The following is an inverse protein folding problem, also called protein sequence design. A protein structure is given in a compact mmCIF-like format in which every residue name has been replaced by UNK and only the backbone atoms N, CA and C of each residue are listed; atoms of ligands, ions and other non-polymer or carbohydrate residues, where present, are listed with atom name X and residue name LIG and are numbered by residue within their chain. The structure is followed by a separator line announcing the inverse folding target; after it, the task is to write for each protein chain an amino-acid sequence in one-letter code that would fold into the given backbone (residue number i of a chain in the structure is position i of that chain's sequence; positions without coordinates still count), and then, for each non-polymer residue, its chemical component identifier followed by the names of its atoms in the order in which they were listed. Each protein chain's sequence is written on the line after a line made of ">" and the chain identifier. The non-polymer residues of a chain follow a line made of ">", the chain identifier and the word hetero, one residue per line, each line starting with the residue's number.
data_IF_551259372978
#
_entry.id   IF_551259372978
#
_cell.length_a   1.000
_cell.length_b   1.000
_cell.length_c   1.000
_cell.angle_alpha   90.00
_cell.angle_beta   90.00
_cell.angle_gamma   90.00
#
_symmetry.space_group_name_H-M   'P 1'
#
loop_
_entity.id
_entity.type
_entity.pdbx_description
1 polymer ?
#
# COMPACT_ATOMS: atom_id res chain seq x y z
N UNK A 1 8.61 -27.00 4.99
CA UNK A 1 8.32 -25.77 5.41
C UNK A 1 9.72 -24.51 4.74
N UNK A 2 9.39 -24.47 3.70
CA UNK A 2 10.98 -23.40 3.30
C UNK A 2 11.26 -22.36 4.49
N UNK A 3 12.58 -22.74 4.98
CA UNK A 3 13.35 -22.15 5.89
C UNK A 3 13.31 -20.34 5.17
N UNK A 4 12.63 -19.83 4.21
CA UNK A 4 13.10 -18.79 4.01
C UNK A 4 11.36 -17.87 4.41
N UNK A 5 10.85 -18.13 4.45
CA UNK A 5 8.88 -17.97 4.62
C UNK A 5 9.49 -17.08 5.83
N UNK A 6 9.59 -17.65 6.64
CA UNK A 6 9.50 -17.10 8.32
C UNK A 6 10.17 -15.53 8.40
N UNK A 7 11.79 -15.64 7.62
CA UNK A 7 12.68 -14.48 7.96
C UNK A 7 12.14 -13.33 6.97
N UNK A 8 11.11 -13.94 6.12
CA UNK A 8 10.88 -13.21 5.00
C UNK A 8 9.44 -12.35 5.59
N UNK A 9 8.42 -13.08 5.79
CA UNK A 9 6.99 -12.80 6.64
C UNK A 9 7.60 -11.28 8.22
N UNK A 10 8.46 -11.92 8.80
CA UNK A 10 8.93 -11.00 9.60
C UNK A 10 9.77 -9.88 8.82
N UNK A 11 10.68 -9.74 8.58
CA UNK A 11 11.33 -8.32 7.76
C UNK A 11 9.77 -7.65 7.56
N UNK A 12 9.18 -8.25 6.57
CA UNK A 12 7.60 -7.25 5.89
C UNK A 12 7.14 -7.05 7.57
N UNK A 13 6.91 -7.60 8.32
CA UNK A 13 6.25 -7.06 9.36
C UNK A 13 6.71 -6.27 10.28
N UNK A 14 7.77 -5.96 9.93
CA UNK A 14 8.86 -4.74 10.78
C UNK A 14 8.66 -3.73 10.00
N UNK A 15 8.62 -3.90 8.69
CA UNK A 15 8.45 -2.22 7.91
C UNK A 15 6.73 -1.93 8.15
N UNK A 16 5.69 -3.02 8.22
CA UNK A 16 4.70 -2.56 8.73
C UNK A 16 4.53 -1.93 9.76
N UNK A 17 4.94 -2.30 11.18
CA UNK A 17 5.48 -1.37 12.26
C UNK A 17 5.95 0.08 11.59
N UNK A 18 6.88 0.01 10.91
CA UNK A 18 7.52 1.46 11.00
C UNK A 18 6.65 1.70 9.76
N UNK A 19 6.11 1.53 9.25
CA UNK A 19 4.64 2.73 8.50
C UNK A 19 3.75 2.73 8.88
N UNK A 20 3.18 1.84 9.77
CA UNK A 20 2.07 1.76 11.25
C UNK A 20 2.45 3.16 11.88
N UNK A 21 3.42 3.53 12.59
CA UNK A 21 4.23 4.84 13.16
C UNK A 21 3.94 5.96 12.64
N UNK A 22 4.85 5.92 11.52
CA UNK A 22 4.94 6.96 10.26
C UNK A 22 3.38 7.75 10.10
N UNK A 23 2.02 6.80 9.98
CA UNK A 23 0.79 7.21 9.26
C UNK A 23 0.30 7.95 10.89
N UNK A 24 0.84 6.83 11.84
CA UNK A 24 0.13 7.71 13.29
C UNK A 24 0.50 8.72 13.68
N UNK A 25 2.30 9.13 13.23
CA UNK A 25 2.56 10.43 13.70
C UNK A 25 1.80 11.36 12.77
N UNK A 26 1.78 11.35 11.35
CA UNK A 26 1.04 11.92 10.37
C UNK A 26 -0.86 12.34 10.81
N UNK A 27 -1.30 11.42 11.52
CA UNK A 27 -3.08 11.92 12.24
C UNK A 27 -2.97 12.71 13.39
N UNK A 28 -1.34 12.94 13.95
CA UNK A 28 -1.33 14.07 14.92
C UNK A 28 -1.26 15.42 13.95
N UNK A 29 -1.10 15.83 12.78
CA UNK A 29 -1.14 16.82 12.33
C UNK A 29 -2.53 17.61 11.63
N UNK A 30 -2.32 19.07 11.47
CA UNK A 30 -3.39 19.37 11.57
C UNK A 30 -4.16 19.35 10.26
N UNK A 31 -3.34 19.13 9.65
CA UNK A 31 -3.51 19.10 7.72
C UNK A 31 -4.58 17.57 7.54
N UNK A 32 -3.98 16.37 8.49
CA UNK A 32 -5.05 15.03 8.22
C UNK A 32 -5.59 15.34 9.45
N UNK A 33 -6.20 16.09 10.15
CA UNK A 33 -7.25 16.58 10.96
C UNK A 33 -8.32 16.52 10.25
N UNK A 34 -8.04 17.43 9.21
CA UNK A 34 -9.05 18.43 8.19
C UNK A 34 -9.56 17.44 7.35
N UNK A 35 -8.50 16.45 6.96
CA UNK A 35 -9.52 15.64 6.17
C UNK A 35 -10.21 14.39 6.36
N UNK A 36 -10.14 14.04 7.89
CA UNK A 36 -10.57 13.50 8.77
C UNK A 36 -12.19 13.95 8.70
N UNK A 37 -12.14 15.33 8.89
CA UNK A 37 -13.53 16.54 9.09
C UNK A 37 -14.13 16.48 7.69
N UNK A 38 -13.58 15.80 6.51
CA UNK A 38 -13.93 15.87 4.79
C UNK A 38 -14.00 16.87 4.33
N UNK A 39 -12.95 17.50 4.73
CA UNK A 39 -12.28 19.30 4.47
C UNK A 39 -10.80 18.60 3.22
N UNK A 40 -11.33 18.12 2.39
CA UNK A 40 -10.75 17.49 1.38
C UNK A 40 -10.52 19.07 0.32
N UNK A 41 -9.32 19.72 0.42
CA UNK A 41 -9.00 20.89 -0.10
C UNK A 41 -7.72 20.29 -0.85
N UNK A 42 -7.27 21.30 -2.43
CA UNK A 42 -6.04 21.21 -3.13
C UNK A 42 -4.79 20.81 -2.04
N UNK A 43 -4.19 21.67 -0.94
CA UNK A 43 -3.55 21.74 -0.31
C UNK A 43 -3.33 20.33 0.37
N UNK A 44 -4.36 20.01 1.22
CA UNK A 44 -4.29 18.35 2.23
C UNK A 44 -4.19 17.46 1.24
N UNK A 45 -4.98 17.50 -0.31
CA UNK A 45 -4.60 16.62 -1.14
C UNK A 45 -3.20 16.24 -1.65
N UNK A 46 -2.34 17.35 -1.69
CA UNK A 46 -1.31 17.40 -1.91
C UNK A 46 -0.50 16.63 -1.15
N UNK A 47 -0.64 17.27 0.35
CA UNK A 47 0.10 16.54 1.02
C UNK A 47 0.53 15.18 1.61
N UNK A 48 -1.00 14.93 1.52
CA UNK A 48 -0.93 13.25 1.77
C UNK A 48 -0.68 12.87 0.25
N UNK A 49 -0.83 13.08 -1.13
CA UNK A 49 0.24 12.30 -2.43
C UNK A 49 1.32 12.33 -1.96
N UNK A 50 1.74 13.88 -1.47
CA UNK A 50 3.82 13.53 -1.37
C UNK A 50 3.75 12.26 -0.11
N UNK A 51 3.54 12.55 1.00
CA UNK A 51 3.36 11.82 2.24
C UNK A 51 3.38 10.37 1.78
N UNK A 52 2.03 9.60 1.39
CA UNK A 52 1.95 8.51 0.86
C UNK A 52 3.02 7.66 -0.19
N UNK A 53 2.69 8.70 -0.93
CA UNK A 53 4.03 8.50 -2.26
C UNK A 53 5.95 8.43 -1.62
N UNK A 54 5.89 9.28 -0.68
CA UNK A 54 7.19 8.91 -0.18
C UNK A 54 7.23 7.53 0.82
N UNK A 55 6.42 7.70 1.24
CA UNK A 55 5.77 6.08 2.13
C UNK A 55 6.28 4.60 1.51
N UNK A 56 5.52 4.96 0.05
CA UNK A 56 5.99 3.99 -0.91
C UNK A 56 7.15 3.79 -1.75
N UNK A 57 8.26 5.35 -1.62
CA UNK A 57 9.75 4.93 -1.87
C UNK A 57 10.34 4.54 -0.65
N UNK A 58 10.31 4.71 0.28
CA UNK A 58 10.57 3.86 1.58
C UNK A 58 10.72 2.67 1.89
N UNK A 59 8.88 2.34 1.73
CA UNK A 59 8.98 0.56 1.42
C UNK A 59 9.61 -0.11 0.12
N UNK A 60 9.99 0.58 -0.60
CA UNK A 60 10.57 0.15 -1.83
C UNK A 60 12.70 -0.28 -1.12
N UNK A 61 12.52 0.88 -0.67
CA UNK A 61 14.24 0.59 -0.15
C UNK A 61 14.49 -0.21 0.97
N UNK A 62 13.42 0.12 1.76
CA UNK A 62 13.76 -0.85 2.84
C UNK A 62 13.08 -2.18 2.61
N UNK A 63 12.46 -2.52 1.30
CA UNK A 63 12.08 -4.20 0.67
C UNK A 63 13.23 -5.17 1.00
N UNK A 64 12.75 -5.92 1.07
CA UNK A 64 14.26 -7.63 0.77
C UNK A 64 14.35 -7.57 -0.68
N UNK A 65 15.44 -7.60 -1.22
CA UNK A 65 16.21 -8.03 -2.58
C UNK A 65 16.18 -9.29 -2.53
N UNK A 66 15.91 -9.84 -3.49
CA UNK A 66 15.84 -11.12 -3.55
C UNK A 66 16.87 -11.34 -4.99
N UNK A 67 17.83 -12.54 -4.55
CA UNK A 67 18.91 -12.56 -6.47
C UNK A 67 18.08 -12.97 -7.65
N UNK A 68 17.11 -13.29 -7.29
CA UNK A 68 16.48 -13.09 -8.47
C UNK A 68 15.99 -11.83 -9.31
N UNK A 69 16.27 -10.35 -8.30
CA UNK A 69 16.57 -8.98 -8.94
C UNK A 69 14.75 -8.48 -8.17
N UNK A 70 14.38 -9.64 -7.83
CA UNK A 70 13.10 -9.12 -7.22
C UNK A 70 12.75 -8.60 -5.92
N UNK A 71 12.12 -7.50 -5.22
CA UNK A 71 12.19 -6.59 -4.47
C UNK A 71 10.81 -7.03 -3.51
N UNK A 72 11.20 -7.83 -2.40
CA UNK A 72 9.60 -8.38 -1.54
C UNK A 72 9.65 -7.21 -0.67
N UNK A 73 8.46 -6.44 -0.72
CA UNK A 73 8.07 -4.91 0.26
C UNK A 73 6.46 -4.94 0.38
N UNK A 74 6.21 -4.15 1.12
CA UNK A 74 4.59 -3.33 2.03
C UNK A 74 4.67 -2.34 0.75
N UNK A 75 4.97 -1.40 0.16
CA UNK A 75 4.75 -0.55 -1.21
C UNK A 75 3.51 -0.47 -1.32
N UNK A 76 3.11 -0.97 -1.50
CA UNK A 76 1.26 -1.27 -1.91
C UNK A 76 0.63 -0.85 -1.16
N UNK A 77 0.50 -0.75 -0.10
CA UNK A 77 -0.11 -0.43 1.56
C UNK A 77 -0.42 0.81 1.25
N UNK A 78 0.83 1.93 1.27
CA UNK A 78 0.72 3.33 1.03
C UNK A 78 -0.08 3.84 0.10
N UNK A 79 -0.04 3.65 -1.24
CA UNK A 79 -0.95 4.10 -1.89
C UNK A 79 -2.59 3.37 -1.95
N UNK A 80 -2.79 2.46 -1.24
CA UNK A 80 -3.76 1.83 -1.22
C UNK A 80 -4.68 2.35 -0.09
N UNK A 81 -3.66 2.83 1.00
CA UNK A 81 -4.29 3.77 2.45
C UNK A 81 -4.72 5.51 1.98
N UNK A 82 -3.65 5.43 1.41
CA UNK A 82 -3.65 7.22 0.31
C UNK A 82 -5.49 7.22 0.22
N UNK A 83 -5.72 5.94 -1.39
CA UNK A 83 -6.93 6.15 -1.90
C UNK A 83 -7.83 5.36 -1.18
N UNK A 84 -7.90 4.72 0.35
CA UNK A 84 -9.03 4.59 1.02
C UNK A 84 -9.17 5.51 2.12
N UNK A 85 -8.31 6.84 1.98
CA UNK A 85 -8.43 7.62 3.09
C UNK A 85 -8.77 9.17 2.53
N UNK A 86 -8.29 9.19 0.98
CA UNK A 86 -7.71 10.80 0.72
C UNK A 86 -8.76 10.84 -0.42
N UNK A 87 -9.35 9.40 -1.14
CA UNK A 87 -10.25 9.31 -2.42
C UNK A 87 -9.16 8.99 -3.67
N UNK A 88 -9.86 9.49 -5.00
CA UNK A 88 -8.96 8.76 -6.40
C UNK A 88 -7.62 9.31 -6.80
N UNK A 89 -8.00 11.07 -6.76
CA UNK A 89 -6.90 11.74 -6.51
C UNK A 89 -5.40 11.77 -5.64
N UNK A 90 -5.85 11.41 -4.81
CA UNK A 90 -4.67 11.10 -3.59
C UNK A 90 -4.22 9.79 -3.73
N UNK A 91 -5.06 8.98 -4.04
CA UNK A 91 -4.72 7.28 -4.01
C UNK A 91 -3.71 7.16 -5.50
N UNK A 92 -4.63 8.12 -6.61
CA UNK A 92 -3.75 7.82 -7.64
C UNK A 92 -1.99 8.41 -7.62
N UNK A 93 -2.25 9.59 -7.27
CA UNK A 93 -0.97 10.39 -6.91
C UNK A 93 -0.16 9.59 -5.88
N UNK A 94 0.06 9.22 -5.11
CA UNK A 94 0.44 8.32 -4.35
C UNK A 94 1.21 7.37 -5.30
N UNK A 95 0.36 6.84 -5.58
CA UNK A 95 0.51 5.38 -6.76
C UNK A 95 1.46 5.83 -7.62
N UNK A 96 1.24 7.09 -8.19
CA UNK A 96 2.00 6.90 -9.63
C UNK A 96 3.70 7.60 -9.03
N UNK A 97 3.68 8.13 -7.77
CA UNK A 97 5.01 8.52 -7.28
C UNK A 97 5.92 7.21 -7.07
N UNK A 98 4.88 6.20 -6.33
CA UNK A 98 5.48 5.08 -6.02
C UNK A 98 5.79 4.31 -7.14
N UNK A 99 5.36 3.90 -7.90
CA UNK A 99 4.76 3.28 -9.12
C UNK A 99 6.24 3.82 -9.90
N UNK A 100 6.27 4.61 -10.33
CA UNK A 100 7.38 5.59 -10.95
C UNK A 100 8.29 5.49 -10.85
N UNK A 101 8.49 5.58 -9.49
CA UNK A 101 10.22 5.27 -8.99
C UNK A 101 10.28 3.78 -8.46
N UNK A 102 9.25 3.10 -8.25
CA UNK A 102 9.58 0.96 -8.15
C UNK A 102 10.09 0.96 -9.82
N UNK A 103 9.30 1.59 -11.07
CA UNK A 103 10.17 1.52 -12.36
C UNK A 103 10.97 1.48 -12.55
N UNK A 104 11.83 2.81 -11.87
CA UNK A 104 13.11 3.60 -11.92
C UNK A 104 14.25 2.81 -11.47
N UNK A 105 14.14 1.31 -10.47
CA UNK A 105 14.88 0.86 -10.18
C UNK A 105 15.29 -0.31 -11.09
N UNK A 106 14.41 -0.59 -11.77
CA UNK A 106 14.72 -1.67 -12.37
C UNK A 106 14.50 -3.32 -11.98
N UNK A 107 15.04 -4.61 -12.77
CA UNK A 107 14.73 -5.55 -12.13
C UNK A 107 13.43 -6.06 -12.46
N UNK A 108 13.44 -7.40 -11.89
CA UNK A 108 12.64 -8.62 -12.39
C UNK A 108 11.24 -8.27 -12.66
N UNK A 109 10.77 -7.54 -11.50
CA UNK A 109 9.26 -7.28 -11.16
C UNK A 109 9.52 -5.46 -11.41
N UNK A 110 9.98 -5.16 -12.05
CA UNK A 110 9.83 -3.57 -11.90
C UNK A 110 8.47 -3.14 -12.67
N UNK A 111 7.82 -3.80 -13.85
CA UNK A 111 7.11 -2.98 -14.83
C UNK A 111 6.06 -3.84 -14.02
N UNK A 112 5.30 -4.88 -13.41
CA UNK A 112 4.62 -5.33 -12.79
C UNK A 112 4.04 -4.46 -11.58
N UNK A 113 4.81 -4.89 -10.60
CA UNK A 113 4.92 -3.61 -9.11
C UNK A 113 4.86 -2.11 -9.80
N UNK A 114 5.12 -1.65 -10.59
CA UNK A 114 4.96 -0.03 -10.92
C UNK A 114 3.42 -0.22 -11.31
N UNK A 115 3.10 -0.75 -11.80
CA UNK A 115 1.50 -1.11 -12.51
C UNK A 115 0.44 -1.36 -11.50
N UNK A 116 1.02 -2.63 -10.25
CA UNK A 116 -0.21 -2.69 -9.52
C UNK A 116 0.34 -1.84 -8.43
N UNK A 117 1.28 -0.47 -8.46
CA UNK A 117 0.96 0.35 -7.39
C UNK A 117 0.18 0.99 -7.84
N UNK A 118 0.25 1.81 -9.33
CA UNK A 118 -0.73 2.73 -9.64
C UNK A 118 -2.52 2.13 -9.49
N UNK A 119 -2.86 1.28 -9.79
CA UNK A 119 -4.07 0.37 -9.26
C UNK A 119 -4.36 0.27 -7.88
N UNK A 120 -3.49 -0.01 -7.30
CA UNK A 120 -3.77 -0.17 -5.67
C UNK A 120 -3.79 1.13 -5.06
N UNK A 121 -3.58 2.42 -5.89
CA UNK A 121 -3.93 3.78 -5.18
C UNK A 121 -5.25 3.96 -5.91
N UNK A 122 -5.42 3.81 -7.40
CA UNK A 122 -6.27 4.54 -7.63
C UNK A 122 -7.85 3.14 -7.34
N UNK A 123 -8.20 2.46 -7.42
CA UNK A 123 -9.02 1.41 -6.91
C UNK A 123 -9.45 1.82 -5.37
N UNK A 124 -8.71 1.92 -4.13
CA UNK A 124 -8.51 1.86 -2.77
C UNK A 124 -9.48 3.90 -3.06
N UNK A 125 -8.97 4.32 -4.23
CA UNK A 125 -9.70 6.01 -3.78
C UNK A 125 -11.52 5.77 -4.50
N UNK A 126 -11.46 4.34 -5.83
CA UNK A 126 -12.81 4.12 -6.16
C UNK A 126 -13.68 3.83 -5.03
N UNK A 127 -13.20 2.91 -4.47
CA UNK A 127 -13.82 2.33 -3.06
C UNK A 127 -14.17 3.55 -2.26
N UNK A 128 -13.52 4.52 -1.89
CA UNK A 128 -13.73 5.42 -1.01
C UNK A 128 -14.81 6.30 -1.45
N UNK A 129 -15.12 6.08 -2.88
CA UNK A 129 -16.23 7.07 -3.55
C UNK A 129 -17.57 6.50 -3.67
N UNK A 130 -17.17 5.07 -3.72
CA UNK A 130 -18.40 4.10 -3.45
C UNK A 130 -19.19 3.75 -2.57
N UNK A 131 -18.48 3.99 -1.26
CA UNK A 131 -18.83 4.25 -0.18
C UNK A 131 -19.22 5.57 0.77
N UNK A 132 -19.59 6.60 -0.55
CA UNK A 132 -19.69 7.59 0.14
C UNK A 132 -18.91 8.68 1.02
N UNK A 133 -17.70 9.02 0.50
CA UNK A 133 -16.35 9.49 0.91
C UNK A 133 -16.43 8.98 2.36
N UNK A 134 -16.17 8.01 2.97
CA UNK A 134 -16.56 6.84 4.44
C UNK A 134 -14.88 6.20 4.39
N UNK A 135 -14.12 6.37 5.30
CA UNK A 135 -13.69 4.86 5.49
C UNK A 135 -13.96 3.56 5.88
N UNK A 136 -13.08 3.02 5.18
CA UNK A 136 -14.34 1.50 5.24
C UNK A 136 -13.05 0.81 6.65
N UNK A 137 -13.90 -0.43 6.79
CA UNK A 137 -13.50 -1.21 8.32
C UNK A 137 -11.97 -1.86 8.15
N UNK A 138 -11.87 -2.39 8.79
CA UNK A 138 -10.27 -3.02 8.85
C UNK A 138 -10.26 -4.57 7.80
N UNK A 139 -11.85 -5.12 8.31
CA UNK A 139 -11.53 -6.40 7.38
C UNK A 139 -12.01 -6.30 5.90
N UNK A 140 -12.56 -4.66 5.70
CA UNK A 140 -12.58 -5.09 4.06
C UNK A 140 -11.69 -3.93 3.50
N UNK A 141 -10.75 -3.20 4.26
CA UNK A 141 -9.19 -3.23 4.16
C UNK A 141 -8.72 -4.09 3.42
N UNK A 142 -8.24 -4.94 4.56
CA UNK A 142 -7.89 -6.30 4.20
C UNK A 142 -8.42 -7.28 3.50
N UNK A 143 -9.54 -7.44 2.88
CA UNK A 143 -9.99 -8.20 1.93
C UNK A 143 -9.64 -7.35 0.63
N UNK A 144 -9.74 -6.01 0.05
CA UNK A 144 -8.91 -5.05 -0.74
C UNK A 144 -7.76 -5.23 -0.64
N UNK A 145 -6.74 -5.18 0.51
CA UNK A 145 -5.51 -5.69 -0.22
C UNK A 145 -5.05 -6.95 -0.64
N UNK A 146 -5.39 -8.11 -0.17
CA UNK A 146 -5.64 -9.38 -0.85
C UNK A 146 -5.95 -9.27 -1.99
N UNK A 147 -7.27 -8.58 -2.42
CA UNK A 147 -7.17 -8.64 -3.97
C UNK A 147 -5.85 -8.30 -5.21
N UNK A 148 -5.51 -6.51 -3.98
CA UNK A 148 -4.81 -5.97 -5.44
C UNK A 148 -3.17 -6.63 -5.11
N UNK A 149 -2.67 -7.68 -4.23
CA UNK A 149 -1.93 -8.74 -3.69
C UNK A 149 -2.17 -9.48 -5.22
N UNK A 150 -3.06 -9.95 -4.86
CA UNK A 150 -3.02 -11.28 -5.80
C UNK A 150 -3.35 -10.83 -7.34
N UNK A 151 -3.59 -9.80 -7.48
CA UNK A 151 -3.49 -9.08 -8.93
C UNK A 151 -1.72 -8.88 -8.91
N UNK A 152 -1.42 -8.28 -7.99
CA UNK A 152 0.32 -7.95 -8.23
C UNK A 152 1.14 -9.48 -8.42
N UNK A 153 0.54 -10.75 -7.84
CA UNK A 153 1.28 -11.82 -8.36
C UNK A 153 0.65 -12.28 -10.04
N UNK A 154 -0.42 -11.82 -10.34
CA UNK A 154 -1.16 -12.55 -11.51
C UNK A 154 -0.45 -11.41 -12.57
N UNK A 155 -0.01 -10.16 -12.49
CA UNK A 155 0.53 -9.33 -13.51
C UNK A 155 1.99 -9.79 -13.63
N UNK A 156 2.65 -10.24 -12.63
CA UNK A 156 4.36 -11.05 -12.64
C UNK A 156 3.96 -11.77 -13.18
N UNK A 157 3.29 -13.03 -13.01
CA UNK A 157 3.02 -14.33 -13.96
C UNK A 157 3.05 -13.81 -15.77
N UNK A 158 2.10 -12.85 -15.69
CA UNK A 158 1.42 -12.32 -17.37
C UNK A 158 3.03 -11.73 -17.93
N UNK A 159 3.47 -10.77 -17.12
CA UNK A 159 4.71 -9.51 -17.57
C UNK A 159 6.07 -10.25 -17.75
N UNK A 160 6.66 -10.77 -16.82
CA UNK A 160 8.03 -11.42 -16.75
C UNK A 160 8.07 -12.59 -17.40
N UNK A 161 9.03 -12.54 -18.06
CA UNK A 161 9.89 -14.27 -19.33
C UNK A 161 11.26 -14.28 -18.69
N UNK A 162 11.64 -15.27 -18.51
CA UNK A 162 10.89 -16.39 -19.02
C UNK A 162 9.43 -17.26 -17.57
N UNK A 163 8.13 -17.75 -18.26
CA UNK A 163 7.52 -17.91 -17.13
C UNK A 163 7.96 -18.38 -16.22
N UNK A 164 9.13 -19.58 -16.30
CA UNK A 164 9.38 -19.98 -15.17
C UNK A 164 10.18 -19.34 -13.86
N UNK A 165 10.79 -18.10 -14.36
CA UNK A 165 10.94 -17.27 -13.35
C UNK A 165 10.00 -16.59 -13.01
N UNK A 166 9.04 -16.33 -13.52
CA UNK A 166 7.65 -15.55 -13.37
C UNK A 166 7.57 -16.53 -12.03
N UNK A 167 7.04 -17.82 -12.45
CA UNK A 167 6.28 -18.53 -11.06
C UNK A 167 7.41 -18.89 -9.65
N UNK A 168 8.38 -18.94 -10.23
CA UNK A 168 9.81 -19.30 -8.87
C UNK A 168 9.34 -18.00 -7.80
N UNK A 169 9.29 -16.94 -8.51
CA UNK A 169 9.39 -15.73 -7.70
C UNK A 169 8.17 -15.68 -6.89
N UNK A 170 7.29 -15.93 -7.89
CA UNK A 170 5.77 -15.83 -7.28
C UNK A 170 5.50 -16.61 -5.72
N UNK A 171 5.88 -18.29 -6.32
CA UNK A 171 5.57 -19.01 -5.17
C UNK A 171 6.45 -18.51 -4.01
N UNK A 172 7.71 -17.53 -4.04
CA UNK A 172 8.45 -17.48 -2.83
C UNK A 172 7.92 -16.55 -2.39
N UNK A 173 7.05 -15.33 -2.63
CA UNK A 173 7.05 -13.84 -2.63
C UNK A 173 5.40 -13.94 -1.89
N UNK A 174 4.60 -14.50 -2.99
CA UNK A 174 3.40 -14.37 -2.64
C UNK A 174 2.50 -14.00 -0.90
N UNK A 175 2.90 -15.68 -0.31
CA UNK A 175 2.38 -15.65 1.11
C UNK A 175 2.74 -14.41 2.06
N UNK A 176 4.39 -14.63 1.99
CA UNK A 176 4.69 -13.03 2.94
C UNK A 176 4.10 -11.73 2.32
N UNK A 177 4.61 -11.21 0.98
CA UNK A 177 4.01 -10.14 0.72
C UNK A 177 2.43 -9.87 1.03
N UNK A 178 1.72 -10.96 0.36
CA UNK A 178 -0.08 -11.26 0.66
C UNK A 178 -0.22 -10.53 2.07
N UNK A 179 0.17 -11.03 2.85
CA UNK A 179 -0.18 -11.16 4.15
C UNK A 179 0.30 -9.82 5.09
N UNK A 180 1.55 -9.57 4.78
CA UNK A 180 2.00 -8.40 5.32
C UNK A 180 1.59 -7.05 5.00
N UNK A 181 1.14 -7.17 3.82
CA UNK A 181 0.38 -5.86 3.03
C UNK A 181 -0.81 -5.79 3.22
N UNK A 182 -1.55 -7.18 3.44
CA UNK A 182 -3.06 -7.32 3.96
C UNK A 182 -3.44 -6.48 5.50
N UNK A 183 -2.47 -7.20 6.15
CA UNK A 183 -1.92 -6.65 8.10
C UNK A 183 -1.77 -5.01 8.28
N UNK A 184 -1.10 -4.59 7.16
CA UNK A 184 -0.45 -3.15 7.15
C UNK A 184 -1.88 -2.35 6.71
N UNK A 185 -2.51 -2.73 5.37
CA UNK A 185 -3.26 -1.77 5.28
C UNK A 185 -4.91 -1.65 6.05
N UNK A 186 -5.40 -2.80 6.34
CA UNK A 186 -6.25 -3.46 7.80
C UNK A 186 -5.56 -2.96 8.88
N UNK A 187 -4.70 -3.08 9.36
CA UNK A 187 -4.62 -1.92 10.59
C UNK A 187 -3.98 -0.33 10.39
N UNK A 188 -3.43 -0.07 9.86
CA UNK A 188 -3.55 1.30 9.45
C UNK A 188 -5.28 2.14 9.10
N UNK A 189 -5.48 1.48 8.26
CA UNK A 189 -6.95 1.72 7.99
C UNK A 189 -7.63 1.71 9.41
N UNK A 190 -7.82 0.78 9.95
CA UNK A 190 -8.31 1.05 11.22
C UNK A 190 -7.93 2.45 12.17
N UNK A 191 -6.13 2.15 12.52
CA UNK A 191 -6.30 3.46 13.24
C UNK A 191 -6.77 4.61 12.75
N UNK A 192 -6.83 4.88 11.51
CA UNK A 192 -7.20 6.00 10.83
C UNK A 192 -8.47 6.12 11.07
N UNK A 193 -9.02 5.54 10.79
CA UNK A 193 -10.85 5.37 11.13
C UNK A 193 -10.97 5.64 13.04
N UNK A 194 -9.87 4.77 13.85
CA UNK A 194 -10.45 5.10 15.24
C UNK A 194 -10.37 6.55 15.72
N UNK A 195 -8.98 7.00 14.98
CA UNK A 195 -8.87 9.05 15.47
C UNK A 195 -10.15 9.57 15.29
N UNK A 196 -10.63 9.05 13.77
CA UNK A 196 -11.43 10.10 13.50
C UNK A 196 -12.82 9.50 14.12
N UNK A 197 -13.22 8.59 14.92
CA UNK A 197 -14.04 8.58 15.70
C UNK A 197 -14.10 9.36 17.26
N UNK A 198 -12.81 9.14 17.37
CA UNK A 198 -12.42 9.97 18.41
C UNK A 198 -12.75 11.28 18.61
N UNK A 199 -12.09 11.81 17.15
CA UNK A 199 -12.49 13.10 17.03
C UNK A 199 -13.67 13.78 16.80
N UNK A 200 -14.22 12.96 16.07
CA UNK A 200 -15.92 13.27 15.51
C UNK A 200 -16.90 12.54 16.45
N UNK A 201 -17.19 12.19 17.58
CA UNK A 201 -18.03 11.61 17.97
C UNK A 201 -19.76 11.70 17.62
N UNK A 202 -20.16 12.54 16.96
CA UNK A 202 -21.54 12.95 16.65
C UNK A 202 -21.95 13.22 15.45
N UNK A 203 -21.27 12.62 14.47
CA UNK A 203 -21.53 12.39 12.91
C UNK A 203 -21.73 11.48 12.02
#
# INVERSE_FOLDING_TARGET
>A
MDSSLVPLLWGLLEKVGLAFLLVFGLTRTTQFSQVLDRRLNATNSAVLIVFFGALAILASYTGVPLPSGAIVNIRDTAPMVAGLVGGPIVGLGAGLIGGIHRYSLGGLTATPCAINTVIAGLLGGLIYLWVGKRIIGAHWATVYAIAILALEMILILLLVQPFSTALATVQLIAIPMIVANAVGTGAITYMVRSVKGAVSPNG
#
